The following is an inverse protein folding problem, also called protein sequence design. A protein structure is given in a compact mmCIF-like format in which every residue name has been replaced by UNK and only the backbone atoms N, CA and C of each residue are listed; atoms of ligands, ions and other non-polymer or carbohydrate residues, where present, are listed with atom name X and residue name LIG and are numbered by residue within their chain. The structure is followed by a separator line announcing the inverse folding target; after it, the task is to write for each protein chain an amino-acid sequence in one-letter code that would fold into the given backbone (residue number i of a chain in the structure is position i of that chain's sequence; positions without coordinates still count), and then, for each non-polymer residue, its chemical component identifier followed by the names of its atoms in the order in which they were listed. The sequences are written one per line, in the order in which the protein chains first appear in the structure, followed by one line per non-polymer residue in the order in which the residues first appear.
data_IF_912126841896
#
_entry.id   IF_912126841896
#
_cell.length_a   1.000
_cell.length_b   1.000
_cell.length_c   1.000
_cell.angle_alpha   90.00
_cell.angle_beta   90.00
_cell.angle_gamma   90.00
#
_symmetry.space_group_name_H-M   'P 1'
#
loop_
_entity.id
_entity.type
_entity.pdbx_description
1 polymer ?
#
# COMPACT_ATOMS: atom_id res chain seq x y z
N UNK A 1 -20.22 -13.84 3.35
CA UNK A 1 -21.74 -13.58 2.46
C UNK A 1 -22.71 -12.64 3.07
N UNK A 2 -22.68 -12.96 4.37
CA UNK A 2 -23.30 -11.47 4.83
C UNK A 2 -23.42 -10.24 4.14
N UNK A 3 -22.09 -9.55 4.72
CA UNK A 3 -21.55 -8.51 4.10
C UNK A 3 -22.31 -7.90 2.26
N UNK A 4 -21.98 -8.80 1.55
CA UNK A 4 -22.17 -8.67 -0.08
C UNK A 4 -23.69 -8.63 -0.18
N UNK A 5 -24.64 -8.67 0.92
CA UNK A 5 -25.95 -8.35 0.93
C UNK A 5 -26.50 -6.69 1.20
N UNK A 6 -25.37 -6.71 1.92
CA UNK A 6 -25.49 -4.99 2.34
C UNK A 6 -25.74 -4.03 1.38
N UNK A 7 -26.35 -3.08 0.84
CA UNK A 7 -26.74 -2.21 0.30
C UNK A 7 -25.17 -1.49 -0.16
N UNK A 8 -25.30 -0.77 -1.38
CA UNK A 8 -24.25 0.02 -1.72
C UNK A 8 -23.97 1.07 -0.58
N UNK A 9 -25.47 2.08 -0.61
CA UNK A 9 -25.36 3.19 0.07
C UNK A 9 -25.22 2.93 1.72
N UNK A 10 -25.48 1.95 2.07
CA UNK A 10 -24.57 1.47 3.19
C UNK A 10 -22.90 1.40 3.74
N UNK A 11 -22.93 0.66 2.32
CA UNK A 11 -21.22 0.32 2.35
C UNK A 11 -20.72 1.45 2.22
N UNK A 12 -21.30 2.22 1.75
CA UNK A 12 -20.64 4.36 1.22
C UNK A 12 -20.30 4.83 2.52
N UNK A 13 -21.87 4.52 3.17
CA UNK A 13 -21.60 4.87 4.61
C UNK A 13 -20.82 4.66 5.34
N UNK A 14 -20.85 3.54 5.64
CA UNK A 14 -20.15 2.87 6.87
C UNK A 14 -18.19 3.13 6.86
N UNK A 15 -18.18 3.06 5.13
CA UNK A 15 -16.62 3.20 4.80
C UNK A 15 -16.48 5.22 4.85
N UNK A 16 -17.47 6.07 4.39
CA UNK A 16 -17.40 7.31 5.02
C UNK A 16 -17.06 7.59 6.54
N UNK A 17 -17.85 6.94 7.17
CA UNK A 17 -17.69 6.54 8.84
C UNK A 17 -16.22 6.66 9.19
N UNK A 18 -15.92 5.52 8.52
CA UNK A 18 -14.31 4.97 8.54
C UNK A 18 -13.39 5.76 8.52
N UNK A 19 -13.75 6.63 6.96
CA UNK A 19 -12.64 7.91 6.53
C UNK A 19 -12.43 8.74 7.76
N UNK A 20 -13.64 8.98 8.38
CA UNK A 20 -14.20 10.13 9.16
C UNK A 20 -13.07 10.04 10.46
N UNK A 21 -12.91 8.71 11.21
CA UNK A 21 -12.76 8.14 12.14
C UNK A 21 -10.58 7.82 11.86
N UNK A 22 -10.70 7.76 10.40
CA UNK A 22 -8.77 8.01 9.93
C UNK A 22 -8.69 9.66 10.01
N UNK A 23 -9.34 10.33 9.75
CA UNK A 23 -8.96 11.49 10.16
C UNK A 23 -8.97 11.94 10.65
N UNK A 24 -9.61 12.33 12.03
CA UNK A 24 -9.90 12.30 13.64
C UNK A 24 -8.56 11.57 14.27
N UNK A 25 -7.96 10.49 13.75
CA UNK A 25 -6.65 10.09 13.98
C UNK A 25 -5.45 10.11 13.47
N UNK A 26 -5.77 10.94 12.38
CA UNK A 26 -4.68 11.10 11.32
C UNK A 26 -3.08 11.31 11.81
N UNK A 27 -3.45 12.37 12.64
CA UNK A 27 -1.52 12.96 13.74
C UNK A 27 -1.17 11.78 14.35
N UNK A 28 -1.85 11.10 14.97
CA UNK A 28 -2.02 9.71 15.63
C UNK A 28 -1.14 8.38 14.81
N UNK A 29 -1.50 8.52 13.96
CA UNK A 29 -1.31 7.32 12.90
C UNK A 29 -0.30 7.52 12.57
N UNK A 30 0.07 9.08 11.79
CA UNK A 30 1.24 9.84 11.58
C UNK A 30 2.63 9.08 12.05
N UNK A 31 2.23 9.71 13.39
CA UNK A 31 3.83 9.97 14.49
C UNK A 31 3.66 8.14 14.74
N UNK A 32 2.74 7.62 14.71
CA UNK A 32 3.08 5.69 15.12
C UNK A 32 3.47 5.59 14.16
N UNK A 33 3.58 5.86 12.25
CA UNK A 33 4.70 5.41 11.22
C UNK A 33 5.74 5.83 11.40
N UNK A 34 6.08 6.78 11.96
CA UNK A 34 7.25 7.80 12.32
C UNK A 34 7.92 6.65 13.67
N UNK A 35 7.80 6.48 14.40
CA UNK A 35 8.23 5.58 15.53
C UNK A 35 8.44 4.15 15.09
N UNK A 36 7.44 3.30 14.27
CA UNK A 36 7.57 2.16 14.30
C UNK A 36 8.70 1.61 13.05
N UNK A 37 8.11 2.39 11.91
CA UNK A 37 9.09 2.33 10.49
C UNK A 37 9.89 3.59 10.16
N UNK A 38 10.38 4.13 10.76
CA UNK A 38 11.14 5.30 10.80
C UNK A 38 11.16 6.28 9.62
N UNK A 39 9.88 6.27 9.40
CA UNK A 39 8.77 7.21 8.12
C UNK A 39 8.96 8.64 8.44
N UNK A 40 9.75 9.67 7.74
CA UNK A 40 9.81 10.85 7.57
C UNK A 40 8.20 11.45 8.12
N UNK A 41 8.12 12.65 9.06
CA UNK A 41 6.62 12.75 9.16
C UNK A 41 5.74 13.08 8.06
N UNK A 42 6.30 14.18 6.64
CA UNK A 42 5.58 14.67 6.16
C UNK A 42 4.98 13.35 5.04
N UNK A 43 5.97 12.40 5.34
CA UNK A 43 5.44 11.26 4.00
C UNK A 43 4.49 10.53 4.86
N UNK A 44 4.77 10.35 6.36
CA UNK A 44 3.79 9.43 7.31
C UNK A 44 2.59 9.81 6.95
N UNK A 45 2.27 11.43 7.31
CA UNK A 45 0.94 12.61 7.07
C UNK A 45 0.47 11.64 5.80
N UNK A 46 0.73 12.49 4.76
CA UNK A 46 1.17 12.12 3.18
C UNK A 46 0.43 10.44 3.24
N UNK A 47 0.83 9.32 3.55
CA UNK A 47 0.95 8.00 3.43
C UNK A 47 -0.85 7.98 4.28
N UNK A 48 -1.60 8.35 4.94
CA UNK A 48 -2.28 8.52 5.76
C UNK A 48 -3.80 9.09 4.62
N UNK A 49 -3.15 10.44 4.45
CA UNK A 49 -3.75 11.41 3.97
C UNK A 49 -4.41 10.95 2.12
N UNK A 50 -3.56 10.30 1.89
CA UNK A 50 -3.64 9.10 0.27
C UNK A 50 -4.39 8.11 0.58
N UNK A 51 -4.81 8.07 1.88
CA UNK A 51 -5.46 6.78 2.08
C UNK A 51 -7.02 6.96 1.74
N UNK A 52 -7.07 7.99 2.54
CA UNK A 52 -8.33 8.48 2.70
C UNK A 52 -9.11 9.33 1.33
N UNK A 53 -8.19 10.43 0.11
CA UNK A 53 -8.04 10.96 -0.69
C UNK A 53 -8.56 10.01 -1.60
N UNK A 54 -7.96 8.61 -1.61
CA UNK A 54 -8.01 7.77 -2.69
C UNK A 54 -9.43 7.03 -2.64
N UNK A 55 -10.12 6.23 -1.53
CA UNK A 55 -11.29 5.85 -0.92
C UNK A 55 -11.97 6.69 -1.52
N UNK A 56 -11.84 8.32 -0.97
CA UNK A 56 -13.22 9.51 -1.39
C UNK A 56 -13.20 9.42 -3.14
N UNK A 57 -12.10 8.78 -3.52
CA UNK A 57 -12.38 8.91 -5.25
C UNK A 57 -13.57 7.74 -5.59
N UNK A 58 -12.98 6.54 -4.71
CA UNK A 58 -14.10 5.48 -5.12
C UNK A 58 -15.64 5.71 -4.20
N UNK A 59 -15.79 6.10 -3.07
CA UNK A 59 -17.24 6.51 -3.31
C UNK A 59 -18.15 6.92 -3.88
N UNK A 60 -17.35 8.05 -4.82
CA UNK A 60 -17.53 8.22 -6.38
C UNK A 60 -18.11 7.49 -7.36
N UNK A 61 -16.49 6.70 -7.64
CA UNK A 61 -16.47 6.23 -9.01
C UNK A 61 -17.30 4.58 -8.50
N UNK A 62 -17.32 3.78 -7.02
CA UNK A 62 -17.52 2.75 -7.29
C UNK A 62 -19.00 2.30 -7.61
N UNK A 63 -20.10 2.93 -8.23
CA UNK A 63 -20.99 2.67 -9.02
C UNK A 63 -20.82 2.14 -10.38
N UNK A 64 -20.16 2.51 -10.65
CA UNK A 64 -19.87 2.56 -12.33
C UNK A 64 -18.96 1.04 -12.56
N UNK A 65 -17.86 1.03 -11.53
CA UNK A 65 -17.13 -0.09 -11.49
C UNK A 65 -17.62 -1.67 -11.07
N UNK A 66 -18.58 -1.50 -10.56
CA UNK A 66 -19.34 -2.89 -10.01
C UNK A 66 -20.27 -3.43 -10.94
N UNK A 67 -20.46 -2.50 -11.63
CA UNK A 67 -21.82 -2.94 -12.73
C UNK A 67 -20.94 -4.44 -13.33
N UNK A 68 -22.80 -4.98 -12.85
CA UNK A 68 -22.58 -6.33 -13.53
C UNK A 68 -21.57 -7.45 -12.56
N UNK A 69 -20.75 -7.12 -12.22
CA UNK A 69 -19.96 -7.67 -10.65
C UNK A 69 -20.88 -8.51 -9.46
N UNK A 70 -20.43 -9.45 -8.64
CA UNK A 70 -20.99 -9.72 -7.66
C UNK A 70 -19.92 -9.51 -6.73
N UNK A 71 -19.93 -9.81 -5.22
CA UNK A 71 -19.07 -10.11 -4.46
C UNK A 71 -18.56 -11.39 -4.51
N UNK A 72 -17.47 -11.81 -3.89
CA UNK A 72 -16.57 -12.73 -3.57
C UNK A 72 -17.24 -14.15 -2.70
N UNK A 73 -17.29 -15.09 -2.78
CA UNK A 73 -17.73 -16.18 -2.11
C UNK A 73 -17.37 -16.21 -0.67
N UNK A 74 -16.19 -15.65 -0.38
CA UNK A 74 -15.07 -15.72 0.82
C UNK A 74 -15.14 -14.43 0.87
N UNK A 75 -14.40 -14.20 1.93
CA UNK A 75 -13.42 -12.96 2.40
C UNK A 75 -12.22 -12.80 0.93
N UNK A 76 -11.39 -11.24 1.38
CA UNK A 76 -9.94 -11.17 0.41
C UNK A 76 -9.51 -11.29 1.31
N UNK A 77 -7.91 -12.20 1.62
CA UNK A 77 -6.99 -12.14 2.52
C UNK A 77 -5.92 -11.34 1.77
N UNK A 78 -5.34 -10.26 2.59
CA UNK A 78 -4.64 -9.09 2.64
C UNK A 78 -3.19 -9.39 3.02
N UNK A 79 -2.25 -9.19 2.55
CA UNK A 79 -1.01 -9.18 3.18
C UNK A 79 -0.07 -8.11 2.51
N UNK A 80 0.31 -6.83 3.03
CA UNK A 80 1.27 -5.67 2.37
C UNK A 80 2.66 -5.88 3.09
N UNK A 81 3.51 -5.12 2.20
CA UNK A 81 5.02 -4.32 2.84
C UNK A 81 4.34 -3.53 4.19
N UNK A 82 5.38 -3.09 4.56
CA UNK A 82 5.46 -2.00 6.01
C UNK A 82 5.92 -0.50 5.47
N UNK A 83 6.23 -0.51 4.37
CA UNK A 83 6.33 1.04 3.78
C UNK A 83 5.24 1.65 3.85
N UNK A 84 4.55 0.96 3.50
CA UNK A 84 3.22 1.95 3.12
C UNK A 84 1.72 1.34 3.88
N UNK A 85 1.71 1.34 4.95
CA UNK A 85 0.66 0.37 5.25
C UNK A 85 -0.66 1.21 5.52
N UNK A 86 -0.85 2.41 5.19
CA UNK A 86 -2.24 3.04 5.52
C UNK A 86 -2.85 3.12 3.46
N UNK A 87 -1.74 3.56 2.93
CA UNK A 87 -2.35 3.79 1.11
C UNK A 87 -2.22 2.78 0.58
N UNK A 88 -1.44 1.61 0.85
CA UNK A 88 -1.39 0.26 0.24
C UNK A 88 -2.53 -0.46 0.55
N UNK A 89 -2.95 -1.24 2.30
CA UNK A 89 -3.41 -2.05 2.76
C UNK A 89 -4.28 -1.15 3.04
N UNK A 90 -4.50 -0.41 3.93
CA UNK A 90 -6.38 0.03 4.57
C UNK A 90 -6.86 0.92 2.97
N UNK A 91 -6.04 1.49 2.17
CA UNK A 91 -6.86 1.48 1.00
C UNK A 91 -7.60 0.90 0.32
N UNK A 92 -6.92 -0.36 0.18
CA UNK A 92 -7.27 -1.69 -0.34
C UNK A 92 -8.29 -2.51 -0.05
N UNK A 93 -8.08 -2.65 1.37
CA UNK A 93 -9.07 -3.40 2.51
C UNK A 93 -10.53 -2.41 2.25
N UNK A 94 -10.80 -0.72 2.41
CA UNK A 94 -11.84 -0.17 2.33
C UNK A 94 -12.53 -0.10 1.01
N UNK A 95 -11.66 -0.19 -0.28
CA UNK A 95 -11.73 -0.45 -1.66
C UNK A 95 -12.48 -1.98 -1.99
N UNK A 96 -12.06 -2.92 -1.58
CA UNK A 96 -12.55 -4.19 -1.50
C UNK A 96 -13.72 -4.46 -0.35
N UNK A 97 -14.14 -3.71 0.49
CA UNK A 97 -15.50 -3.29 1.53
C UNK A 97 -16.44 -2.73 0.90
N UNK A 98 -16.37 -1.61 -0.02
CA UNK A 98 -16.78 -0.98 -0.64
C UNK A 98 -17.43 -2.17 -2.15
N UNK A 99 -16.99 -2.72 -2.70
CA UNK A 99 -16.99 -4.10 -3.51
C UNK A 99 -18.05 -4.92 -3.08
N UNK A 100 -17.99 -4.99 -1.29
CA UNK A 100 -19.02 -5.72 -1.42
C UNK A 100 -18.42 -7.46 -0.29
N UNK A 101 -16.66 -7.36 -0.10
CA UNK A 101 -16.14 -7.91 0.23
C UNK A 101 -15.64 -7.90 1.77
N UNK A 102 -15.79 -8.74 2.66
CA UNK A 102 -14.93 -8.73 3.53
C UNK A 102 -13.78 -8.88 3.94
N UNK A 103 -13.02 -8.85 4.70
CA UNK A 103 -11.62 -8.87 4.47
C UNK A 103 -10.80 -9.02 5.61
N UNK A 104 -9.53 -9.81 5.48
CA UNK A 104 -8.51 -10.24 6.75
C UNK A 104 -7.45 -9.87 6.15
N UNK A 105 -6.70 -9.12 7.35
CA UNK A 105 -4.91 -8.48 6.93
C UNK A 105 -4.22 -9.14 7.87
N UNK A 106 -3.14 -9.52 7.36
CA UNK A 106 -1.86 -9.67 8.12
C UNK A 106 -1.12 -8.65 8.18
N UNK A 107 -0.47 -8.01 9.41
CA UNK A 107 0.46 -7.04 10.29
C UNK A 107 1.10 -7.17 9.17
N UNK A 108 2.43 -6.07 8.78
CA UNK A 108 3.93 -6.70 8.19
C UNK A 108 4.73 -7.00 9.39
N UNK A 109 5.64 -8.07 9.25
CA UNK A 109 6.37 -7.81 10.23
C UNK A 109 7.45 -7.47 10.87
N UNK A 110 7.95 -6.19 9.96
CA UNK A 110 9.01 -5.47 10.04
C UNK A 110 8.47 -3.64 10.46
N UNK A 111 6.95 -3.61 11.25
CA UNK A 111 6.17 -2.43 11.58
C UNK A 111 5.20 -2.33 11.41
N UNK A 112 4.65 -0.84 11.55
CA UNK A 112 3.28 -0.57 11.48
C UNK A 112 2.22 -1.24 11.80
N UNK A 113 2.04 -2.11 12.79
CA UNK A 113 1.65 -2.44 13.74
C UNK A 113 0.48 -1.90 14.27
N UNK A 114 1.14 -1.18 15.18
CA UNK A 114 0.20 0.36 16.25
C UNK A 114 -0.69 0.86 14.92
N UNK A 115 0.09 1.24 14.17
CA UNK A 115 -0.78 2.09 13.00
C UNK A 115 -2.23 1.58 12.21
N UNK A 116 -1.37 0.36 11.65
CA UNK A 116 -2.57 -0.42 11.49
C UNK A 116 -4.11 -0.87 12.55
N UNK A 117 -3.79 -1.37 13.77
CA UNK A 117 -4.77 -1.75 14.87
C UNK A 117 -4.91 0.01 15.01
N UNK A 118 -4.85 1.02 15.17
CA UNK A 118 -5.80 2.30 15.06
C UNK A 118 -6.10 1.79 13.89
N UNK A 119 -6.05 2.29 12.35
CA UNK A 119 -6.89 2.37 11.53
C UNK A 119 -7.75 0.85 11.34
N UNK A 120 -8.25 -0.34 11.75
CA UNK A 120 -8.63 -1.42 11.81
C UNK A 120 -9.62 -0.86 12.98
N UNK A 121 -9.40 -0.27 14.02
CA UNK A 121 -10.08 -0.01 15.13
C UNK A 121 -11.50 1.08 14.82
N UNK A 122 -11.01 2.02 14.03
CA UNK A 122 -11.87 2.92 13.46
C UNK A 122 -12.50 2.64 12.22
N UNK A 123 -12.14 1.49 11.42
CA UNK A 123 -12.94 0.61 10.02
C UNK A 123 -13.90 0.15 11.40
N UNK A 124 -14.09 -1.00 12.32
CA UNK A 124 -14.74 -1.64 12.76
C UNK A 124 -15.99 -1.30 13.52
N UNK A 125 -15.30 0.08 14.61
CA UNK A 125 -16.27 0.95 15.20
C UNK A 125 -17.28 1.12 13.73
N UNK A 126 -16.82 1.66 12.64
CA UNK A 126 -18.21 1.72 11.47
C UNK A 126 -18.60 0.74 11.26
N UNK A 127 -18.13 -0.14 11.48
CA UNK A 127 -19.35 -1.55 11.72
C UNK A 127 -18.39 -2.25 9.62
N UNK A 128 -17.22 -2.00 9.55
CA UNK A 128 -17.28 -2.52 8.14
C UNK A 128 -16.47 -3.91 8.87
N UNK A 129 -16.51 -5.35 8.10
CA UNK A 129 -15.83 -6.91 8.25
C UNK A 129 -14.52 -6.51 7.75
N UNK A 130 -13.69 -6.19 9.23
CA UNK A 130 -12.59 -6.32 8.54
C UNK A 130 -11.82 -6.94 9.95
N UNK A 131 -10.44 -7.57 9.91
CA UNK A 131 -10.02 -8.66 11.25
C UNK A 131 -8.35 -8.35 10.82
N UNK A 132 -8.14 -7.89 11.22
CA UNK A 132 -6.31 -7.58 11.35
C UNK A 132 -5.88 -8.93 12.19
N UNK A 133 -4.69 -9.73 11.79
CA UNK A 133 -4.28 -10.42 12.55
C UNK A 133 -2.66 -9.98 12.42
N UNK A 134 -2.45 -10.64 13.41
CA UNK A 134 -0.28 -10.57 13.75
C UNK A 134 0.29 -11.76 13.80
N UNK A 135 1.54 -12.61 12.92
CA UNK A 135 2.33 -13.72 13.52
C UNK A 135 2.82 -13.45 12.69
N UNK A 136 3.60 -14.64 12.95
CA UNK A 136 4.78 -15.41 11.64
C UNK A 136 4.45 -15.56 10.29
N UNK A 137 4.44 -14.74 9.26
CA UNK A 137 4.29 -15.37 7.84
C UNK A 137 4.13 -16.56 7.61
N UNK A 138 4.96 -17.66 7.99
CA UNK A 138 5.46 -18.41 7.65
C UNK A 138 3.99 -19.48 8.36
N UNK A 139 3.87 -19.30 9.55
CA UNK A 139 2.42 -19.83 10.16
C UNK A 139 1.65 -19.93 10.06
N UNK A 140 1.22 -18.38 9.25
CA UNK A 140 -0.37 -18.10 8.61
C UNK A 140 -0.44 -18.33 7.33
N UNK A 141 0.65 -18.85 6.72
CA UNK A 141 0.52 -18.79 5.08
C UNK A 141 -0.13 -19.83 4.65
N UNK A 142 -0.76 -20.57 5.15
CA UNK A 142 -1.51 -21.76 4.66
C UNK A 142 -2.97 -21.20 5.12
N UNK A 143 -3.20 -20.59 6.07
CA UNK A 143 -4.87 -19.67 6.38
C UNK A 143 -5.07 -19.07 5.41
N UNK A 144 -3.87 -18.00 4.97
CA UNK A 144 -3.96 -16.87 4.80
C UNK A 144 -3.69 -16.60 3.00
N UNK A 145 -3.32 -18.02 2.44
CA UNK A 145 -3.08 -18.00 1.14
C UNK A 145 -3.88 -19.15 0.69
N UNK A 146 -3.52 -20.28 1.07
CA UNK A 146 -4.59 -21.54 0.29
C UNK A 146 -5.72 -22.25 1.02
N UNK A 147 -6.22 -21.53 1.63
CA UNK A 147 -7.48 -21.69 2.76
C UNK A 147 -8.57 -21.77 1.27
N UNK A 148 -9.24 -22.98 1.43
CA UNK A 148 -10.87 -22.93 0.23
C UNK A 148 -11.74 -21.59 0.74
N UNK A 149 -11.98 -21.49 2.17
CA UNK A 149 -12.73 -20.11 2.53
C UNK A 149 -12.51 -18.96 1.90
N UNK A 150 -11.76 -18.90 1.60
CA UNK A 150 -10.81 -17.33 0.68
C UNK A 150 -11.39 -17.00 -0.73
N UNK A 151 -12.17 -15.83 -0.93
CA UNK A 151 -12.79 -15.93 -2.23
C UNK A 151 -11.59 -15.01 -3.18
N UNK A 152 -10.68 -14.48 -2.22
CA UNK A 152 -9.39 -13.88 -3.40
C UNK A 152 -8.33 -13.67 -2.35
N UNK A 153 -6.80 -13.32 -2.92
CA UNK A 153 -5.69 -13.43 -2.14
C UNK A 153 -5.32 -11.84 -2.93
N UNK A 154 -4.54 -11.05 -1.71
CA UNK A 154 -4.00 -9.75 -2.34
C UNK A 154 -2.43 -10.03 -1.76
N UNK A 155 -1.37 -9.45 -2.52
CA UNK A 155 -0.35 -9.23 -1.62
C UNK A 155 0.58 -8.35 -2.52
N UNK A 156 1.12 -7.54 -1.41
CA UNK A 156 2.45 -6.83 -1.80
C UNK A 156 3.76 -6.74 -0.84
N UNK A 157 4.56 -7.11 -1.74
CA UNK A 157 5.81 -7.40 -0.65
C UNK A 157 7.08 -7.40 -1.69
N UNK A 158 7.87 -8.34 -1.39
CA UNK A 158 8.69 -8.22 -2.01
C UNK A 158 8.90 -9.81 -2.28
N UNK A 159 10.00 -9.80 -3.34
CA UNK A 159 10.14 -10.48 -4.44
C UNK A 159 9.76 -12.15 -3.90
N UNK A 160 10.91 -12.85 -3.06
CA UNK A 160 11.24 -13.61 -2.74
C UNK A 160 9.58 -14.72 -2.03
N UNK A 161 8.82 -13.58 -0.94
CA UNK A 161 7.75 -14.01 -0.50
C UNK A 161 6.74 -13.74 -2.20
N UNK A 162 6.78 -12.87 -2.26
CA UNK A 162 5.81 -13.12 -3.77
C UNK A 162 5.75 -14.59 -4.77
N UNK A 163 7.49 -15.10 -4.54
CA UNK A 163 7.36 -16.40 -5.47
C UNK A 163 6.82 -17.25 -5.10
N UNK A 164 7.04 -17.41 -3.29
CA UNK A 164 6.37 -18.32 -2.54
C UNK A 164 5.30 -18.55 -2.56
N UNK A 165 4.22 -17.35 -2.55
CA UNK A 165 3.32 -17.50 -2.68
C UNK A 165 2.73 -17.86 -4.26
N UNK A 166 3.09 -17.24 -4.81
CA UNK A 166 2.84 -17.55 -6.39
C UNK A 166 2.45 -19.47 -6.12
N UNK A 167 3.47 -19.77 -6.34
CA UNK A 167 4.17 -21.22 -5.51
C UNK A 167 3.30 -22.13 -5.27
N UNK A 168 2.30 -21.76 -4.08
CA UNK A 168 1.61 -22.27 -3.31
C UNK A 168 0.00 -21.86 -3.81
N UNK A 169 -0.13 -20.87 -4.69
CA UNK A 169 -1.29 -20.54 -5.55
C UNK A 169 -1.65 -21.42 -6.64
N UNK A 170 -0.18 -22.32 -6.97
CA UNK A 170 -0.52 -22.43 -8.26
C UNK A 170 -1.56 -23.16 -8.32
N UNK A 171 -1.63 -24.18 -7.74
CA UNK A 171 -3.05 -25.36 -6.87
C UNK A 171 -4.39 -24.98 -6.62
N UNK A 172 -4.45 -24.00 -6.22
CA UNK A 172 -5.75 -23.60 -6.18
C UNK A 172 -6.05 -22.10 -7.46
N UNK A 173 -7.53 -22.37 -7.98
CA UNK A 173 -7.80 -21.71 -8.69
C UNK A 173 -8.97 -20.30 -8.19
N UNK A 174 -7.79 -20.28 -7.50
CA UNK A 174 -8.15 -18.73 -7.11
C UNK A 174 -8.03 -17.39 -7.42
N UNK A 175 -8.53 -16.27 -7.26
CA UNK A 175 -8.38 -14.88 -7.67
C UNK A 175 -7.06 -14.31 -6.84
N UNK A 176 -6.38 -13.70 -7.34
CA UNK A 176 -5.31 -13.08 -6.84
C UNK A 176 -4.59 -11.87 -7.64
N UNK A 177 -3.90 -11.40 -6.60
CA UNK A 177 -3.13 -9.85 -6.80
C UNK A 177 -2.11 -10.14 -6.61
N UNK A 178 -0.74 -9.93 -7.00
CA UNK A 178 0.72 -10.33 -6.61
C UNK A 178 1.46 -8.86 -7.50
N UNK A 179 1.75 -7.88 -6.41
CA UNK A 179 1.97 -6.61 -6.37
C UNK A 179 4.08 -6.95 -5.81
N UNK A 180 4.86 -7.28 -6.34
CA UNK A 180 5.99 -7.17 -6.06
C UNK A 180 6.91 -5.48 -6.02
N UNK A 181 7.94 -5.66 -5.35
CA UNK A 181 8.97 -4.56 -5.61
C UNK A 181 9.52 -4.56 -7.19
N UNK A 182 9.37 -2.72 -6.65
CA UNK A 182 9.83 -2.13 -8.89
C UNK A 182 11.63 -2.49 -8.97
N UNK A 183 11.38 -2.38 -10.04
CA UNK A 183 12.86 -2.36 -10.96
C UNK A 183 12.60 -1.58 -11.65
N UNK A 184 12.02 0.06 -11.24
CA UNK A 184 12.05 0.71 -11.89
C UNK A 184 13.40 1.31 -12.48
N UNK A 185 13.14 2.02 -13.95
CA UNK A 185 14.25 3.24 -14.30
C UNK A 185 13.72 4.38 -14.84
N UNK A 186 14.67 5.56 -14.35
CA UNK A 186 14.79 6.39 -15.05
C UNK A 186 15.63 6.84 -16.12
N UNK A 187 14.99 7.12 -17.23
CA UNK A 187 15.50 7.45 -18.65
C UNK A 187 15.31 8.95 -18.79
N UNK A 188 17.08 8.99 -19.08
CA UNK A 188 17.59 10.33 -19.14
C UNK A 188 17.86 10.42 -20.87
N UNK A 189 16.98 10.99 -21.81
CA UNK A 189 17.39 11.08 -22.99
C UNK A 189 17.14 12.26 -23.65
N UNK A 190 18.12 12.63 -24.82
CA UNK A 190 17.74 14.00 -25.15
C UNK A 190 17.26 15.08 -24.88
N UNK A 191 17.99 15.41 -23.04
CA UNK A 191 17.62 16.45 -22.18
C UNK A 191 18.53 17.66 -22.11
N UNK A 192 17.88 18.41 -21.24
CA UNK A 192 18.89 20.11 -20.93
C UNK A 192 18.71 20.44 -19.76
N UNK A 193 17.87 20.61 -19.11
CA UNK A 193 17.08 21.04 -17.90
C UNK A 193 17.50 20.16 -16.92
N UNK A 194 18.73 20.34 -16.70
CA UNK A 194 19.10 19.89 -15.48
C UNK A 194 18.39 20.78 -13.75
N UNK A 195 18.27 21.74 -13.96
CA UNK A 195 18.34 22.44 -13.18
C UNK A 195 16.87 22.29 -12.21
N UNK A 196 16.08 21.49 -13.15
CA UNK A 196 14.26 21.43 -13.41
C UNK A 196 14.83 19.91 -12.83
N UNK A 197 15.62 18.88 -13.01
CA UNK A 197 15.64 17.50 -13.12
C UNK A 197 16.35 17.03 -11.38
N UNK A 198 17.25 18.32 -11.05
CA UNK A 198 18.24 17.91 -9.54
C UNK A 198 16.88 18.10 -7.96
N UNK A 199 16.11 18.65 -8.18
CA UNK A 199 15.37 18.21 -7.00
C UNK A 199 14.32 17.26 -7.38
N UNK A 200 14.08 16.78 -8.02
CA UNK A 200 13.44 15.18 -8.54
C UNK A 200 13.91 14.53 -8.17
N UNK A 201 15.58 14.24 -8.76
CA UNK A 201 16.69 13.02 -8.54
C UNK A 201 17.09 13.12 -6.97
N UNK A 202 16.83 14.39 -6.15
CA UNK A 202 16.83 14.72 -4.73
C UNK A 202 15.44 13.93 -4.22
N UNK A 203 14.66 14.16 -4.28
CA UNK A 203 13.49 13.78 -3.52
C UNK A 203 13.68 12.28 -4.04
N UNK A 204 14.07 11.43 -4.95
CA UNK A 204 14.16 10.35 -5.29
C UNK A 204 14.24 9.35 -4.05
N UNK A 205 15.59 10.27 -3.64
CA UNK A 205 15.96 9.32 -2.17
C UNK A 205 15.30 9.30 -1.16
N UNK A 206 14.12 10.47 -0.91
CA UNK A 206 13.55 10.62 0.45
C UNK A 206 13.25 9.05 0.82
N UNK A 207 12.81 8.76 2.21
CA UNK A 207 12.86 7.88 3.01
C UNK A 207 13.59 6.69 2.77
N UNK A 208 14.80 6.95 2.22
CA UNK A 208 15.79 6.13 1.61
C UNK A 208 15.45 4.80 0.86
N UNK A 209 15.27 5.78 -0.22
CA UNK A 209 14.31 4.99 -1.73
C UNK A 209 13.34 3.73 -1.26
N UNK A 210 12.98 3.41 0.02
CA UNK A 210 12.15 2.28 0.56
C UNK A 210 10.91 2.10 0.34
N UNK A 211 10.75 2.32 -1.06
CA UNK A 211 8.93 2.30 -1.88
C UNK A 211 9.44 1.46 -3.21
N UNK A 212 8.68 0.62 -3.76
CA UNK A 212 8.18 0.28 -4.70
C UNK A 212 8.41 1.03 -5.95
N UNK A 213 7.94 2.35 -6.01
CA UNK A 213 7.80 3.65 -6.93
C UNK A 213 9.28 3.87 -7.45
N UNK A 214 10.35 3.92 -6.06
CA UNK A 214 11.62 4.09 -5.90
C UNK A 214 12.65 3.62 -7.09
N UNK A 215 13.48 5.02 -7.97
CA UNK A 215 14.07 4.26 -9.21
C UNK A 215 15.92 3.83 -9.15
N UNK A 216 15.66 2.77 -8.50
CA UNK A 216 17.61 1.89 -7.95
C UNK A 216 18.12 1.76 -9.20
N UNK A 217 18.06 2.30 -10.87
CA UNK A 217 19.16 2.98 -11.93
C UNK A 217 18.32 4.38 -12.50
N UNK A 218 19.28 4.50 -13.01
CA UNK A 218 19.37 5.61 -14.29
C UNK A 218 19.80 5.17 -15.61
N UNK A 219 19.38 5.35 -16.78
CA UNK A 219 19.50 5.38 -18.15
C UNK A 219 19.57 6.67 -18.86
N UNK A 220 20.85 6.77 -18.71
CA UNK A 220 21.13 7.83 -19.38
C UNK A 220 22.29 8.06 -20.61
N UNK A 221 22.04 8.83 -21.92
CA UNK A 221 21.97 8.90 -22.98
C UNK A 221 23.63 9.01 -22.49
N UNK A 222 24.70 8.48 -24.30
CA UNK A 222 25.76 8.27 -23.12
C UNK A 222 26.60 9.88 -23.77
N UNK A 223 26.00 10.61 -24.59
CA UNK A 223 27.29 12.21 -25.17
C UNK A 223 26.11 13.22 -23.57
N UNK A 224 25.20 12.62 -22.77
CA UNK A 224 24.61 13.32 -21.64
C UNK A 224 25.28 13.07 -20.48
N UNK A 225 26.16 11.53 -20.36
CA UNK A 225 26.55 11.14 -18.99
C UNK A 225 27.53 11.86 -18.07
N UNK A 226 28.41 13.09 -18.85
CA UNK A 226 29.43 13.26 -17.99
C UNK A 226 28.77 14.66 -17.19
N UNK A 227 27.77 15.55 -18.43
CA UNK A 227 27.01 16.41 -17.61
C UNK A 227 25.88 16.19 -16.76
N UNK A 228 24.94 15.11 -16.39
CA UNK A 228 24.28 14.07 -15.46
C UNK A 228 25.27 13.66 -14.39
N UNK A 229 26.60 13.26 -14.46
CA UNK A 229 27.12 13.32 -12.94
C UNK A 229 27.67 14.56 -12.73
N UNK A 230 27.82 15.34 -13.53
CA UNK A 230 27.99 16.96 -13.02
C UNK A 230 27.04 17.34 -11.30
N UNK A 231 25.90 17.36 -12.51
CA UNK A 231 24.75 17.55 -11.53
C UNK A 231 24.53 16.33 -10.68
N UNK A 232 24.45 15.16 -10.68
CA UNK A 232 24.28 14.31 -10.04
C UNK A 232 25.05 13.86 -8.52
N UNK A 233 26.19 14.13 -8.69
CA UNK A 233 27.37 13.42 -7.63
C UNK A 233 27.53 14.39 -6.47
N UNK A 234 27.38 16.19 -6.80
CA UNK A 234 26.87 17.14 -5.62
C UNK A 234 25.73 16.62 -4.84
N UNK A 235 24.36 16.20 -5.63
CA UNK A 235 23.11 15.71 -5.00
C UNK A 235 23.66 14.23 -3.98
N UNK A 236 24.14 13.13 -4.19
CA UNK A 236 24.64 12.22 -3.44
C UNK A 236 25.24 13.21 -2.29
N UNK A 237 26.23 13.56 -2.26
CA UNK A 237 27.30 14.66 -1.29
C UNK A 237 26.44 15.09 -0.49
N UNK A 238 25.17 15.89 -0.68
CA UNK A 238 24.75 16.08 -0.05
C UNK A 238 23.49 15.52 0.77
N UNK A 239 23.22 14.21 0.44
CA UNK A 239 22.19 13.47 1.52
C UNK A 239 22.78 13.53 2.66
N UNK A 240 21.69 13.70 3.75
CA UNK A 240 21.97 13.43 4.85
C UNK A 240 20.70 11.97 5.15
N UNK A 241 21.61 11.48 6.05
CA UNK A 241 21.09 10.33 7.15
C UNK A 241 20.74 9.97 8.30
N UNK A 242 19.47 9.97 8.98
CA UNK A 242 19.32 10.26 10.53
C UNK A 242 17.95 9.42 10.59
N UNK A 243 17.70 9.68 12.15
CA UNK A 243 15.71 9.21 12.37
C UNK A 243 15.23 10.40 11.90
N UNK A 244 14.29 10.29 11.49
CA UNK A 244 13.09 11.34 11.08
C UNK A 244 12.70 12.24 12.21
#
# INVERSE_FOLDING_TARGET
ALWGMVSLDERKSRASAALAGLRESRDTIALLLVWEIGKPWKLACADVDRCIDGVEWYLDEIDRQIVGRSPLSGPVSNIASWNYPLSVLVHAELVQMLAGNAVIAKTPSQGGFHALTLAHAAMAKAGLPVSLLSGVGADLSDALVSSPELGAFAFVGGRSNGRATLERLADFDKRHILEQEGLNAWGIWDFSDWDNLAPHLRKGFEYAKQRCTAYPRYVVQRRLFPAFLEMYIPILHGLRFGHP
#
